data_IF_756131479799
#
_entry.id   IF_756131479799
#
_cell.length_a   1.000
_cell.length_b   1.000
_cell.length_c   1.000
_cell.angle_alpha   90.00
_cell.angle_beta   90.00
_cell.angle_gamma   90.00
#
_symmetry.space_group_name_H-M   'P 1'
#
loop_
_entity.id
_entity.type
_entity.pdbx_description
1 polymer ?
#
# COMPACT_ATOMS: atom_id res chain seq x y z
N UNK A 1 16.64 37.31 -17.22
CA UNK A 1 15.47 37.38 -17.23
C UNK A 1 16.51 35.29 -16.65
N UNK A 2 17.23 34.78 -17.91
CA UNK A 2 17.02 33.44 -17.92
C UNK A 2 17.84 33.00 -16.15
N UNK A 3 18.82 34.01 -15.33
CA UNK A 3 18.88 33.69 -14.11
C UNK A 3 17.64 33.12 -13.33
N UNK A 4 16.95 33.92 -13.00
CA UNK A 4 15.83 33.83 -12.32
C UNK A 4 15.07 32.17 -12.72
N UNK A 5 14.64 31.67 -14.22
CA UNK A 5 14.42 30.75 -14.61
C UNK A 5 15.08 29.74 -14.36
N UNK A 6 16.08 30.08 -14.36
CA UNK A 6 17.59 28.55 -13.72
C UNK A 6 17.13 27.94 -12.48
N UNK A 7 16.75 29.15 -11.65
CA UNK A 7 17.11 29.01 -9.82
C UNK A 7 15.44 28.69 -10.09
N UNK A 8 14.45 29.27 -10.07
CA UNK A 8 12.94 28.34 -10.32
C UNK A 8 12.92 26.84 -10.61
N UNK A 9 13.23 26.90 -11.76
CA UNK A 9 14.20 25.11 -12.27
C UNK A 9 14.64 24.61 -10.64
N UNK A 10 15.75 24.85 -10.53
CA UNK A 10 16.17 24.43 -9.62
C UNK A 10 15.03 24.17 -8.41
N UNK A 11 14.49 25.14 -8.21
CA UNK A 11 13.90 25.32 -6.88
C UNK A 11 12.84 24.12 -6.67
N UNK A 12 12.11 23.74 -7.99
CA UNK A 12 11.15 22.90 -8.56
C UNK A 12 11.56 21.25 -8.17
N UNK A 13 12.83 21.25 -8.79
CA UNK A 13 13.44 19.75 -8.75
C UNK A 13 14.27 19.37 -7.83
N UNK A 14 15.08 19.91 -7.26
CA UNK A 14 16.00 19.98 -6.08
C UNK A 14 15.75 21.40 -4.74
N UNK A 15 14.92 21.80 -4.44
CA UNK A 15 14.46 22.61 -3.44
C UNK A 15 15.81 23.29 -2.57
N UNK A 16 16.58 22.31 -1.76
CA UNK A 16 18.11 22.71 -1.02
C UNK A 16 19.08 23.32 -1.70
N UNK A 17 19.37 22.25 -2.91
CA UNK A 17 20.30 23.03 -3.66
C UNK A 17 20.36 24.39 -4.43
N UNK A 18 19.28 24.88 -4.40
CA UNK A 18 18.49 26.24 -5.36
C UNK A 18 18.60 27.07 -4.08
N UNK A 19 18.35 26.91 -2.88
CA UNK A 19 18.94 28.07 -1.74
C UNK A 19 20.12 28.31 -1.96
N UNK A 20 20.86 26.62 -1.34
CA UNK A 20 22.16 27.12 -1.16
C UNK A 20 23.01 27.64 -2.15
N UNK A 21 22.83 27.95 -3.31
CA UNK A 21 23.03 28.68 -4.38
C UNK A 21 22.96 30.00 -4.34
N UNK A 22 21.93 30.16 -3.16
CA UNK A 22 21.42 31.64 -3.53
C UNK A 22 21.74 32.20 -2.15
N UNK A 23 21.43 31.56 -1.40
CA UNK A 23 21.81 32.14 0.11
C UNK A 23 23.52 31.56 1.05
N UNK A 24 23.73 30.72 0.33
CA UNK A 24 24.99 29.85 0.95
C UNK A 24 24.47 29.03 2.11
N UNK A 25 25.57 28.69 2.87
CA UNK A 25 25.50 28.18 4.17
C UNK A 25 24.86 28.62 5.54
N UNK A 26 23.73 28.98 5.32
CA UNK A 26 22.73 29.87 6.43
C UNK A 26 21.51 28.77 6.96
N UNK A 27 20.81 29.60 7.68
CA UNK A 27 19.67 29.24 7.88
C UNK A 27 18.47 28.84 7.09
N UNK A 28 18.18 29.24 5.79
CA UNK A 28 17.11 29.27 5.09
C UNK A 28 17.92 27.96 4.54
N UNK A 29 18.72 27.53 4.12
CA UNK A 29 19.36 26.08 3.67
C UNK A 29 19.37 25.06 4.93
N UNK A 30 19.69 25.42 5.93
CA UNK A 30 19.13 24.55 6.99
C UNK A 30 17.37 24.06 6.68
N UNK A 31 17.06 25.38 6.48
CA UNK A 31 15.49 24.84 6.68
C UNK A 31 14.45 23.82 5.40
N UNK A 32 15.30 24.80 3.89
CA UNK A 32 15.12 23.88 3.47
C UNK A 32 15.48 22.47 2.91
N UNK A 33 16.57 22.40 3.67
CA UNK A 33 16.70 20.56 4.11
C UNK A 33 15.75 19.86 5.10
N UNK A 34 15.39 20.76 5.92
CA UNK A 34 14.51 20.04 6.67
C UNK A 34 13.57 19.79 6.03
N UNK A 35 12.65 20.65 5.44
CA UNK A 35 11.34 20.44 4.63
C UNK A 35 11.47 19.06 3.15
N UNK A 36 12.78 19.30 2.63
CA UNK A 36 13.10 18.57 1.95
C UNK A 36 12.96 16.92 2.49
N UNK A 37 13.79 16.33 3.11
CA UNK A 37 13.59 15.45 4.62
C UNK A 37 12.48 15.48 4.66
N UNK A 38 11.25 16.34 5.27
CA UNK A 38 9.99 15.92 5.25
C UNK A 38 9.37 15.32 4.61
N UNK A 39 9.19 16.34 3.33
CA UNK A 39 8.71 15.24 2.52
C UNK A 39 8.93 14.01 1.70
N UNK A 40 10.30 13.58 1.65
CA UNK A 40 11.08 12.95 0.77
C UNK A 40 11.05 11.47 1.95
N UNK A 41 10.88 11.74 3.03
CA UNK A 41 10.60 10.83 4.22
C UNK A 41 9.51 10.08 3.85
N UNK A 42 7.69 10.71 4.32
CA UNK A 42 6.69 10.08 4.20
C UNK A 42 6.43 9.38 2.64
N UNK A 43 7.01 10.18 1.52
CA UNK A 43 6.69 10.03 0.32
C UNK A 43 7.17 8.25 0.04
N UNK A 44 8.69 8.26 0.15
CA UNK A 44 9.00 6.94 0.26
C UNK A 44 8.25 5.71 1.46
N UNK A 45 8.37 6.34 2.24
CA UNK A 45 7.58 5.21 3.78
C UNK A 45 6.16 4.53 2.63
N UNK A 46 5.04 5.89 2.03
CA UNK A 46 4.24 5.82 1.92
C UNK A 46 3.55 4.56 0.34
N UNK A 47 5.02 5.08 -0.27
CA UNK A 47 5.51 4.18 -1.27
C UNK A 47 5.82 2.47 -0.93
N UNK A 48 6.91 2.47 -0.06
CA UNK A 48 6.87 1.11 0.64
C UNK A 48 5.09 0.24 0.92
N UNK A 49 4.81 1.11 1.70
CA UNK A 49 3.53 0.80 2.63
C UNK A 49 2.50 0.08 1.41
N UNK A 50 2.11 1.05 -0.01
CA UNK A 50 2.12 0.27 -0.79
C UNK A 50 2.30 -1.11 -1.91
N UNK A 51 3.55 -0.74 -2.02
CA UNK A 51 3.92 -2.22 -2.16
C UNK A 51 4.08 -3.14 -1.08
N UNK A 52 4.33 -2.97 -0.08
CA UNK A 52 4.22 -4.28 0.94
C UNK A 52 2.82 -5.03 1.02
N UNK A 53 1.34 -4.02 1.08
CA UNK A 53 -0.01 -3.90 1.09
C UNK A 53 0.43 -5.07 -0.11
N UNK A 54 0.33 -4.30 -1.46
CA UNK A 54 0.37 -5.17 -2.89
C UNK A 54 0.65 -6.89 -2.75
N UNK A 55 1.83 -6.52 -2.24
CA UNK A 55 2.61 -7.95 -2.37
C UNK A 55 1.86 -9.06 -1.22
N UNK A 56 1.62 -8.43 -0.21
CA UNK A 56 0.96 -9.34 0.82
C UNK A 56 -0.62 -9.68 0.50
N UNK A 57 -1.38 -8.92 -0.56
CA UNK A 57 -2.70 -9.31 -1.05
C UNK A 57 -2.09 -10.47 -2.23
N UNK A 58 -1.35 -9.84 -3.14
CA UNK A 58 -1.26 -10.99 -4.35
C UNK A 58 -0.69 -12.15 -4.04
N UNK A 59 0.15 -12.76 -2.77
CA UNK A 59 -0.22 -13.39 -1.93
C UNK A 59 -1.51 -14.19 -1.27
N UNK A 60 -1.92 -13.80 -1.17
CA UNK A 60 -3.49 -14.40 -0.15
C UNK A 60 -4.05 -15.03 -1.54
N UNK A 61 -4.40 -13.88 -2.80
CA UNK A 61 -5.25 -14.74 -3.86
C UNK A 61 -4.59 -15.92 -4.53
N UNK A 62 -2.86 -15.65 -4.48
CA UNK A 62 -1.82 -16.98 -5.13
C UNK A 62 -2.68 -18.44 -4.35
N UNK A 63 -2.77 -18.02 -2.97
CA UNK A 63 -3.58 -19.05 -1.93
C UNK A 63 -4.89 -19.29 -2.31
N UNK A 64 -5.55 -18.94 -3.16
CA UNK A 64 -6.68 -19.06 -3.17
C UNK A 64 -7.78 -17.72 -1.74
N UNK A 65 -7.19 -17.14 -1.68
CA UNK A 65 -7.76 -16.79 -0.28
C UNK A 65 -8.22 -15.27 -0.48
N UNK A 66 -9.46 -14.98 0.41
CA UNK A 66 -10.00 -13.61 -0.23
C UNK A 66 -9.07 -12.52 0.25
N UNK A 67 -8.74 -11.41 -0.26
CA UNK A 67 -7.77 -10.33 -0.17
C UNK A 67 -8.03 -9.96 1.60
N UNK A 68 -9.30 -9.55 1.75
CA UNK A 68 -9.85 -8.67 2.81
C UNK A 68 -10.30 -7.32 2.90
N UNK A 69 -10.55 -7.11 3.73
CA UNK A 69 -11.03 -5.14 3.87
C UNK A 69 -10.38 -4.24 2.95
N UNK A 70 -10.94 -3.70 2.47
CA UNK A 70 -9.79 -2.27 1.83
C UNK A 70 -8.79 -1.47 2.98
N UNK A 71 -7.72 -1.48 2.44
CA UNK A 71 -6.77 -0.55 3.64
C UNK A 71 -7.04 1.16 3.16
N UNK A 72 -6.74 1.57 4.40
CA UNK A 72 -6.37 3.44 4.01
C UNK A 72 -5.21 3.61 3.40
N UNK A 73 -5.37 4.91 2.33
CA UNK A 73 -4.01 5.62 1.68
C UNK A 73 -3.78 4.58 0.80
N UNK A 74 -5.10 3.81 0.15
CA UNK A 74 -4.77 3.08 -1.10
C UNK A 74 -6.08 3.32 -1.91
N UNK A 75 -6.72 3.97 -3.15
CA UNK A 75 -7.66 4.21 -3.49
C UNK A 75 -7.66 3.01 -4.54
N UNK A 76 -6.64 2.73 -5.56
CA UNK A 76 -6.27 1.55 -6.25
C UNK A 76 -6.79 0.46 -6.30
N UNK A 77 -8.03 0.01 -6.96
CA UNK A 77 -8.34 -1.24 -7.32
C UNK A 77 -7.68 -2.58 -7.32
N UNK A 78 -6.84 -2.29 -7.94
CA UNK A 78 -5.47 -3.35 -8.45
C UNK A 78 -4.65 -3.80 -7.44
N UNK A 79 -4.46 -2.56 -6.01
CA UNK A 79 -3.50 -2.98 -5.32
C UNK A 79 -4.14 -3.56 -4.34
N UNK A 80 -5.49 -3.16 -4.21
CA UNK A 80 -6.47 -3.54 -3.29
C UNK A 80 -7.08 -5.59 -2.92
N UNK A 81 -7.02 -5.59 -4.62
CA UNK A 81 -6.95 -6.74 -4.91
C UNK A 81 -6.02 -7.61 -4.97
N UNK A 82 -4.83 -7.20 -4.77
CA UNK A 82 -3.49 -7.78 -5.18
C UNK A 82 -3.33 -8.27 -6.72
N UNK A 83 -3.75 -7.78 -7.36
CA UNK A 83 -3.65 -7.52 -9.02
C UNK A 83 -4.87 -8.69 -9.19
N UNK A 84 -6.06 -9.78 -8.94
CA UNK A 84 -6.81 -9.98 -9.07
C UNK A 84 -8.26 -9.49 -9.83
N UNK A 85 -8.71 -9.80 -11.00
CA UNK A 85 -9.75 -9.64 -11.91
C UNK A 85 -10.96 -9.86 -10.88
N UNK A 86 -12.13 -9.31 -10.65
CA UNK A 86 -13.33 -9.35 -10.26
C UNK A 86 -13.94 -10.63 -10.44
N UNK A 87 -13.91 -11.37 -11.76
CA UNK A 87 -14.23 -13.06 -11.42
C UNK A 87 -13.10 -13.70 -10.84
N UNK A 88 -12.23 -13.37 -10.93
CA UNK A 88 -11.07 -14.30 -10.15
C UNK A 88 -11.55 -14.38 -8.51
N UNK A 89 -11.79 -13.21 -8.08
CA UNK A 89 -12.14 -12.95 -6.59
C UNK A 89 -13.52 -13.49 -6.02
N UNK A 90 -14.52 -13.28 -7.06
CA UNK A 90 -15.53 -14.00 -6.86
C UNK A 90 -15.67 -15.94 -6.81
N UNK A 91 -14.59 -16.36 -7.63
CA UNK A 91 -14.39 -17.58 -7.74
C UNK A 91 -13.84 -18.30 -6.29
N UNK A 92 -12.55 -17.27 -5.74
CA UNK A 92 -12.21 -17.18 -4.67
C UNK A 92 -13.13 -17.10 -3.59
N UNK A 93 -14.05 -16.16 -3.81
CA UNK A 93 -14.96 -15.83 -2.55
C UNK A 93 -15.76 -17.44 -2.27
N UNK A 94 -16.38 -17.78 -3.66
CA UNK A 94 -17.50 -19.43 -3.38
C UNK A 94 -16.00 -20.41 -2.85
N UNK A 95 -15.20 -20.34 -3.10
CA UNK A 95 -14.23 -21.36 -3.00
C UNK A 95 -14.29 -21.28 -1.30
N UNK A 96 -14.02 -20.26 -0.86
CA UNK A 96 -14.14 -20.02 0.78
C UNK A 96 -15.12 -20.36 1.29
N UNK A 97 -16.50 -19.90 0.65
CA UNK A 97 -17.71 -20.12 1.44
C UNK A 97 -18.21 -22.15 1.81
N UNK A 98 -17.68 -22.43 0.49
CA UNK A 98 -18.18 -23.52 0.13
C UNK A 98 -16.91 -24.73 1.34
N UNK A 99 -15.98 -24.02 1.34
CA UNK A 99 -14.94 -24.78 2.54
C UNK A 99 -15.16 -24.52 3.80
N UNK A 100 -15.88 -23.51 3.78
CA UNK A 100 -16.22 -22.70 5.34
C UNK A 100 -17.86 -23.55 5.64
N UNK A 101 -18.81 -23.64 4.67
CA UNK A 101 -20.06 -24.57 4.71
C UNK A 101 -19.51 -26.15 5.43
N UNK A 102 -18.68 -26.72 4.58
CA UNK A 102 -18.22 -28.30 4.45
C UNK A 102 -17.74 -28.37 6.08
N UNK A 103 -16.96 -27.47 6.72
CA UNK A 103 -16.23 -27.01 7.75
C UNK A 103 -16.90 -27.17 8.68
N UNK A 104 -18.23 -26.25 8.70
CA UNK A 104 -19.30 -25.80 9.85
C UNK A 104 -19.97 -27.75 9.74
N UNK A 105 -20.46 -28.13 8.72
CA UNK A 105 -21.54 -29.81 8.92
C UNK A 105 -20.24 -30.98 8.97
N UNK A 106 -19.13 -31.13 8.92
CA UNK A 106 -18.06 -31.48 9.85
C UNK A 106 -17.94 -31.26 11.05
N UNK A 107 -18.18 -30.51 11.74
CA UNK A 107 -18.26 -29.75 13.33
C UNK A 107 -19.93 -30.15 13.67
N UNK A 108 -20.76 -30.21 12.73
CA UNK A 108 -21.80 -30.80 13.54
C UNK A 108 -22.15 -32.46 13.64
N UNK A 109 -22.08 -32.86 12.51
CA UNK A 109 -21.47 -34.11 12.28
C UNK A 109 -20.67 -35.00 13.65
N UNK A 110 -19.59 -34.36 13.79
CA UNK A 110 -18.62 -34.63 15.05
C UNK A 110 -19.13 -34.02 16.83
N UNK A 111 -19.77 -33.48 16.79
CA UNK A 111 -20.35 -32.84 17.94
C UNK A 111 -21.76 -33.81 17.88
N UNK A 112 -22.48 -34.57 17.01
CA UNK A 112 -23.63 -35.37 17.33
C UNK A 112 -22.77 -36.59 17.60
N UNK A 113 -21.82 -37.32 16.81
CA UNK A 113 -21.06 -38.79 17.39
C UNK A 113 -20.65 -38.52 18.90
N UNK A 114 -20.23 -37.46 19.26
CA UNK A 114 -20.10 -37.22 20.56
C UNK A 114 -21.46 -37.23 21.79
N UNK A 115 -22.16 -36.72 21.12
CA UNK A 115 -23.87 -36.81 22.22
C UNK A 115 -24.28 -38.01 21.92
N UNK A 116 -24.32 -39.11 21.25
CA UNK A 116 -24.35 -40.70 21.04
C UNK A 116 -23.79 -41.59 20.84
N UNK A 117 -22.29 -41.36 21.60
CA UNK A 117 -21.39 -41.96 22.28
C UNK A 117 -21.60 -42.23 24.17
#
# INVERSE_FOLDING_TARGET
>A
MFKRLVVLIFNVIFPPAAVFLLTGFGADFAMNCFLFILAVIPSHIHGMYISFVYFRRKNKVRKGRWPGRRRGLIYSDKVQNGGATRAQLEDIRRNEEERAAGRRDGKKVAREWKRTA
#
